data_IF_562671612331
#
_entry.id   IF_562671612331
#
_cell.length_a   1.000
_cell.length_b   1.000
_cell.length_c   1.000
_cell.angle_alpha   90.00
_cell.angle_beta   90.00
_cell.angle_gamma   90.00
#
_symmetry.space_group_name_H-M   'P 1'
#
loop_
_entity.id
_entity.type
_entity.pdbx_description
1 polymer ?
#
# COMPACT_ATOMS: atom_id res chain seq x y z
N UNK A 1 9.72 29.91 -2.17
CA UNK A 1 10.33 28.61 -2.75
C UNK A 1 10.50 28.37 -3.86
N UNK A 2 11.73 27.08 -3.73
CA UNK A 2 12.85 27.28 -4.75
C UNK A 2 11.27 26.35 -6.00
N UNK A 3 12.08 25.95 -7.46
CA UNK A 3 11.39 25.51 -8.19
C UNK A 3 11.34 24.03 -7.91
N UNK A 4 9.88 23.40 -7.77
CA UNK A 4 10.10 21.77 -7.89
C UNK A 4 10.71 20.88 -9.13
N UNK A 5 11.30 20.02 -8.20
CA UNK A 5 12.67 19.29 -8.87
C UNK A 5 11.60 17.57 -9.34
N UNK A 6 11.60 16.77 -10.31
CA UNK A 6 10.93 15.72 -10.94
C UNK A 6 12.20 14.97 -9.81
N UNK A 7 11.04 13.55 -9.27
CA UNK A 7 12.20 13.04 -7.96
C UNK A 7 11.44 11.52 -8.46
N UNK A 8 12.08 10.73 -7.92
CA UNK A 8 11.91 9.24 -7.21
C UNK A 8 11.15 9.59 -6.00
N UNK A 9 10.08 9.21 -5.51
CA UNK A 9 9.51 8.51 -4.02
C UNK A 9 9.31 7.80 -3.46
N UNK A 10 10.01 7.18 -2.29
CA UNK A 10 10.28 5.59 -1.85
C UNK A 10 9.30 6.24 -0.49
N UNK A 11 7.97 5.30 -0.39
CA UNK A 11 7.85 5.47 1.10
C UNK A 11 7.75 4.06 1.67
N UNK A 12 7.96 4.06 2.67
CA UNK A 12 7.94 2.46 3.69
C UNK A 12 7.19 2.37 4.71
N UNK A 13 6.82 1.33 5.17
CA UNK A 13 5.64 1.24 6.08
C UNK A 13 5.40 -0.11 6.89
N UNK A 14 5.61 -0.69 8.23
CA UNK A 14 5.60 -1.45 9.07
C UNK A 14 4.17 -1.90 8.87
N UNK A 15 3.67 -3.41 9.08
CA UNK A 15 2.38 -4.05 9.12
C UNK A 15 2.93 -4.09 10.72
N UNK A 16 1.26 -3.36 11.20
CA UNK A 16 0.56 -3.49 12.60
C UNK A 16 1.51 -2.87 13.65
N UNK A 17 2.20 -1.87 13.71
CA UNK A 17 2.90 -1.66 14.05
C UNK A 17 2.47 -0.73 16.18
N UNK A 18 1.60 -0.20 15.55
CA UNK A 18 0.88 0.11 16.75
C UNK A 18 0.02 -0.35 17.62
N UNK A 19 -0.10 -1.99 17.35
CA UNK A 19 -0.18 -2.87 18.42
C UNK A 19 1.09 -3.76 18.97
N UNK A 20 2.08 -3.02 19.01
CA UNK A 20 3.63 -3.45 19.56
C UNK A 20 3.48 -2.66 20.77
N UNK A 21 4.26 -3.63 21.72
CA UNK A 21 4.49 -2.34 22.88
C UNK A 21 5.62 -1.87 22.49
N UNK A 22 5.82 -0.74 23.72
CA UNK A 22 7.14 0.10 23.60
C UNK A 22 8.44 -0.41 23.30
N UNK A 23 8.60 -2.02 23.87
CA UNK A 23 9.77 -2.84 23.50
C UNK A 23 9.99 -3.20 22.42
N UNK A 24 8.80 -3.26 21.80
CA UNK A 24 8.71 -4.48 20.56
C UNK A 24 9.05 -3.36 19.25
N UNK A 25 8.17 -1.91 19.98
CA UNK A 25 8.07 -0.68 18.98
C UNK A 25 9.95 -0.96 18.68
N UNK A 26 10.48 0.08 20.01
CA UNK A 26 11.66 0.27 20.16
C UNK A 26 12.77 -0.69 18.79
N UNK A 27 12.75 -2.49 19.30
CA UNK A 27 13.23 -2.86 18.60
C UNK A 27 12.92 -2.68 17.02
N UNK A 28 11.48 -2.96 16.55
CA UNK A 28 11.10 -2.78 15.13
C UNK A 28 11.87 -1.92 14.59
N UNK A 29 11.91 -0.22 15.26
CA UNK A 29 12.40 0.29 14.56
C UNK A 29 14.17 0.42 14.12
N UNK A 30 15.03 0.20 15.44
CA UNK A 30 16.09 -0.29 15.19
C UNK A 30 16.53 -1.51 13.74
N UNK A 31 15.79 -2.56 13.64
CA UNK A 31 15.71 -3.46 12.67
C UNK A 31 15.02 -2.89 11.11
N UNK A 32 14.15 -1.59 11.69
CA UNK A 32 13.99 -1.15 10.21
C UNK A 32 14.92 -0.85 9.78
N UNK A 33 15.57 0.21 10.37
CA UNK A 33 17.20 0.77 10.08
C UNK A 33 17.55 0.12 9.56
N UNK A 34 18.31 -1.14 9.83
CA UNK A 34 18.90 -2.00 9.62
C UNK A 34 18.63 -2.81 8.48
N UNK A 35 17.87 -2.85 8.33
CA UNK A 35 17.44 -3.81 7.01
C UNK A 35 17.46 -2.95 5.84
N UNK A 36 16.98 -1.76 5.61
CA UNK A 36 16.36 -0.44 4.95
C UNK A 36 18.65 -0.58 4.67
N UNK A 37 18.71 0.49 5.69
CA UNK A 37 20.71 0.15 4.89
C UNK A 37 21.08 -1.01 4.39
N UNK A 38 20.85 -1.68 4.71
CA UNK A 38 21.36 -3.37 3.89
C UNK A 38 20.46 -3.75 2.63
N UNK A 39 19.36 -3.20 2.50
CA UNK A 39 18.59 -3.62 0.95
C UNK A 39 18.99 -2.90 0.38
N UNK A 40 19.55 -1.59 0.75
CA UNK A 40 20.21 -0.33 -0.16
C UNK A 40 21.27 -0.52 -0.67
N UNK A 41 22.34 -0.97 0.36
CA UNK A 41 23.86 -1.72 -0.23
C UNK A 41 23.35 -2.88 -0.69
N UNK A 42 22.94 -3.68 -0.84
CA UNK A 42 22.68 -4.71 -1.64
C UNK A 42 22.20 -4.42 -3.02
N UNK A 43 20.85 -3.39 -3.18
CA UNK A 43 20.24 -3.48 -4.17
C UNK A 43 21.17 -2.43 -5.01
N UNK A 44 22.47 -2.17 -4.65
CA UNK A 44 23.69 -0.80 -5.38
C UNK A 44 23.11 0.61 -5.30
N UNK A 45 22.25 0.96 -4.19
CA UNK A 45 21.29 2.38 -4.07
C UNK A 45 22.26 2.88 -2.88
N UNK A 46 22.79 3.92 -3.19
CA UNK A 46 23.19 4.88 -2.08
C UNK A 46 22.03 5.56 -1.29
N UNK A 47 22.09 4.98 -0.37
CA UNK A 47 21.22 6.02 0.80
C UNK A 47 21.62 7.16 1.54
N UNK A 48 22.63 7.11 1.79
CA UNK A 48 23.18 7.86 2.74
C UNK A 48 22.89 9.68 1.76
N UNK A 49 22.59 9.18 0.26
CA UNK A 49 22.23 10.20 -0.88
C UNK A 49 20.36 10.95 -0.47
N UNK A 50 20.00 9.90 -0.10
CA UNK A 50 18.80 10.10 -0.02
C UNK A 50 18.25 11.05 1.19
N UNK A 51 17.03 11.98 0.52
CA UNK A 51 16.56 12.80 1.53
C UNK A 51 15.34 12.36 2.30
N UNK A 52 15.64 11.63 3.90
CA UNK A 52 14.55 10.83 4.59
C UNK A 52 13.62 11.84 5.61
N UNK A 53 12.74 11.22 5.73
CA UNK A 53 12.04 11.79 6.88
C UNK A 53 11.40 10.17 7.16
N UNK A 54 11.96 10.65 8.44
CA UNK A 54 11.39 9.50 9.67
C UNK A 54 9.72 9.88 10.36
N UNK A 55 9.43 8.39 10.05
CA UNK A 55 8.12 8.34 10.13
C UNK A 55 7.34 7.48 11.74
N UNK A 56 8.36 7.27 12.04
CA UNK A 56 8.75 6.43 13.83
C UNK A 56 8.53 4.51 12.72
N UNK A 57 7.45 4.36 11.93
CA UNK A 57 7.13 2.76 11.72
C UNK A 57 7.25 2.77 10.06
N UNK A 58 8.07 4.12 9.97
CA UNK A 58 8.65 3.84 8.54
C UNK A 58 9.08 4.94 8.06
N UNK A 59 8.95 5.19 6.60
CA UNK A 59 9.86 6.32 6.32
C UNK A 59 9.20 6.93 4.94
N UNK A 60 9.50 8.50 4.68
CA UNK A 60 9.54 8.70 3.02
C UNK A 60 10.92 9.14 2.81
N UNK A 61 11.20 8.85 1.67
CA UNK A 61 12.66 9.13 0.70
C UNK A 61 12.44 9.74 -0.12
N UNK A 62 12.90 11.35 -0.59
CA UNK A 62 13.20 11.47 -2.18
C UNK A 62 14.55 11.42 -2.21
N UNK A 63 14.65 10.37 -3.41
CA UNK A 63 16.29 9.86 -4.18
C UNK A 63 16.54 11.17 -5.12
N UNK A 64 18.14 10.99 -4.72
CA UNK A 64 18.41 12.01 -6.04
C UNK A 64 18.61 11.87 -7.65
N UNK A 65 18.80 12.28 -8.47
CA UNK A 65 17.88 12.24 -10.19
C UNK A 65 18.80 11.53 -10.64
N UNK A 66 20.08 10.77 -9.93
CA UNK A 66 21.09 9.93 -10.42
C UNK A 66 20.50 8.24 -10.44
N UNK A 67 19.95 8.42 -9.61
CA UNK A 67 19.29 6.81 -8.96
C UNK A 67 19.26 5.93 -10.18
N UNK A 68 18.63 5.18 -9.81
CA UNK A 68 18.71 4.05 -10.93
C UNK A 68 17.04 3.23 -10.50
N UNK A 69 16.16 3.80 -11.39
CA UNK A 69 14.84 3.90 -11.08
C UNK A 69 14.39 1.98 -11.39
N UNK A 70 15.16 1.59 -12.16
CA UNK A 70 15.36 -0.25 -12.39
C UNK A 70 15.83 -0.87 -11.25
N UNK A 71 16.83 -0.48 -10.48
CA UNK A 71 17.12 -0.73 -9.09
C UNK A 71 16.44 -0.75 -8.17
N UNK A 72 15.38 0.20 -7.70
CA UNK A 72 14.41 0.60 -6.81
C UNK A 72 13.88 -0.21 -6.58
N UNK A 73 12.82 -0.24 -8.14
CA UNK A 73 11.43 -0.76 -8.20
C UNK A 73 12.12 -2.51 -8.48
N UNK A 74 12.94 -3.03 -9.02
CA UNK A 74 13.17 -4.25 -9.55
C UNK A 74 14.26 -5.22 -8.23
N UNK A 75 14.98 -4.36 -7.30
CA UNK A 75 16.00 -4.86 -6.62
C UNK A 75 15.40 -5.06 -5.01
N UNK A 76 15.26 -3.26 -4.50
CA UNK A 76 15.17 -3.07 -3.14
C UNK A 76 13.67 -4.01 -2.79
N UNK A 77 12.64 -4.53 -2.98
CA UNK A 77 11.70 -5.00 -2.09
C UNK A 77 11.88 -6.45 -2.23
N UNK A 78 12.64 -7.13 -3.11
CA UNK A 78 13.32 -8.27 -3.04
C UNK A 78 14.40 -8.55 -1.83
N UNK A 79 15.03 -7.61 -2.16
CA UNK A 79 16.09 -7.64 -0.95
C UNK A 79 15.96 -7.36 0.36
N UNK A 80 14.68 -6.69 0.55
CA UNK A 80 14.05 -6.46 1.99
C UNK A 80 13.59 -7.98 2.00
N UNK A 81 12.71 -8.18 1.16
CA UNK A 81 11.85 -9.45 1.92
C UNK A 81 12.79 -10.78 2.04
N UNK A 82 14.16 -10.99 1.82
CA UNK A 82 14.97 -11.76 1.98
C UNK A 82 15.52 -11.29 2.91
N UNK A 83 15.87 -10.33 3.41
CA UNK A 83 16.36 -9.78 4.70
C UNK A 83 15.65 -9.87 5.77
N UNK A 84 14.30 -9.91 5.94
CA UNK A 84 12.75 -9.35 6.88
C UNK A 84 12.81 -10.99 6.94
N UNK A 85 13.06 -11.97 5.76
CA UNK A 85 12.59 -13.68 5.84
C UNK A 85 13.90 -14.23 7.19
N UNK A 86 15.26 -13.75 6.67
CA UNK A 86 16.16 -13.77 7.60
C UNK A 86 16.21 -12.99 9.05
N UNK A 87 15.66 -12.22 9.72
CA UNK A 87 15.22 -11.58 10.71
C UNK A 87 14.38 -11.87 11.46
N UNK A 88 13.24 -12.22 10.93
CA UNK A 88 12.23 -13.15 11.40
C UNK A 88 12.16 -14.48 11.36
N UNK A 89 13.36 -15.06 11.29
CA UNK A 89 13.66 -16.62 11.84
C UNK A 89 13.70 -16.73 13.46
N UNK A 90 12.57 -17.68 14.07
CA UNK A 90 13.16 -17.91 15.24
C UNK A 90 11.98 -16.73 16.23
N UNK A 91 11.35 -15.72 15.33
CA UNK A 91 11.08 -14.65 15.97
C UNK A 91 9.33 -15.25 16.38
N UNK A 92 8.70 -14.82 17.59
CA UNK A 92 7.38 -14.88 17.98
C UNK A 92 6.21 -13.91 16.93
N UNK A 93 4.83 -14.65 16.36
CA UNK A 93 4.56 -14.15 15.37
C UNK A 93 4.20 -12.49 15.81
N UNK A 94 4.42 -11.83 16.77
CA UNK A 94 3.76 -10.07 17.28
C UNK A 94 5.65 -9.58 17.23
N UNK A 95 6.23 -10.28 17.10
CA UNK A 95 7.71 -9.58 17.04
C UNK A 95 8.39 -9.56 15.32
N UNK A 96 7.65 -10.43 14.48
CA UNK A 96 7.82 -10.44 13.24
C UNK A 96 7.70 -9.09 12.47
N UNK A 97 8.42 -8.52 11.22
CA UNK A 97 8.62 -7.30 10.74
C UNK A 97 7.89 -7.62 9.20
N UNK A 98 6.98 -6.80 9.12
CA UNK A 98 6.77 -7.03 7.36
C UNK A 98 6.57 -5.39 6.93
N UNK A 99 6.60 -5.52 6.02
CA UNK A 99 7.39 -3.74 4.80
C UNK A 99 6.35 -4.09 3.92
N UNK A 100 5.73 -2.81 3.77
CA UNK A 100 4.27 -2.22 2.86
C UNK A 100 5.84 -1.12 2.06
N UNK A 101 5.66 -1.19 0.85
CA UNK A 101 7.03 -0.38 -0.28
C UNK A 101 5.96 0.35 -1.05
N UNK A 102 5.81 1.81 -1.50
CA UNK A 102 5.66 2.52 -2.29
C UNK A 102 6.49 3.30 -2.86
N UNK A 103 6.01 3.12 -4.44
CA UNK A 103 7.15 3.90 -5.21
C UNK A 103 6.69 4.52 -6.39
N UNK A 104 6.96 5.85 -6.78
CA UNK A 104 6.28 6.81 -7.38
C UNK A 104 7.41 8.01 -7.54
N UNK A 105 7.08 9.03 -9.16
CA UNK A 105 8.11 9.48 -9.74
C UNK A 105 7.10 10.72 -9.91
N UNK A 106 7.37 12.17 -9.51
CA UNK A 106 7.14 13.11 -10.01
C UNK A 106 7.64 14.25 -9.02
N UNK A 107 6.89 15.47 -9.55
CA UNK A 107 7.68 17.13 -9.28
C UNK A 107 7.48 16.92 -7.41
N UNK A 108 8.52 17.60 -6.83
CA UNK A 108 8.96 17.93 -4.89
C UNK A 108 9.61 18.91 -5.23
N UNK A 109 8.95 19.65 -4.42
CA UNK A 109 10.02 20.88 -3.31
C UNK A 109 11.04 20.54 -2.73
N UNK A 110 11.85 20.68 -2.34
CA UNK A 110 12.90 20.44 -1.56
C UNK A 110 12.90 21.20 -0.60
N UNK A 111 12.72 22.33 -0.61
CA UNK A 111 12.99 23.70 0.57
C UNK A 111 11.80 23.93 1.44
N UNK A 112 11.02 22.87 1.66
CA UNK A 112 10.13 22.96 2.49
C UNK A 112 10.29 22.71 3.82
N UNK A 113 9.36 23.92 4.52
CA UNK A 113 9.98 24.28 6.21
C UNK A 113 9.66 23.37 7.15
N UNK A 114 8.69 22.30 6.87
CA UNK A 114 8.71 20.84 7.68
C UNK A 114 8.32 19.44 7.19
N UNK A 115 9.11 19.19 5.80
CA UNK A 115 9.26 17.92 5.05
C UNK A 115 9.48 18.45 3.44
N UNK A 116 8.39 17.87 2.48
CA UNK A 116 8.16 17.72 1.51
C UNK A 116 6.93 17.90 0.49
N UNK A 117 6.79 19.63 0.03
CA UNK A 117 5.35 19.63 -0.52
C UNK A 117 5.09 19.29 -1.75
N UNK A 118 4.55 17.85 -1.69
CA UNK A 118 4.37 17.90 -3.64
C UNK A 118 3.00 16.71 -3.11
N UNK A 119 2.02 16.54 -4.36
CA UNK A 119 1.20 15.63 -4.72
C UNK A 119 2.19 14.45 -4.99
N UNK A 120 3.16 14.27 -5.64
CA UNK A 120 3.99 13.20 -5.45
C UNK A 120 4.36 12.47 -4.26
N UNK A 121 4.36 13.46 -3.10
CA UNK A 121 4.76 13.00 -1.78
C UNK A 121 3.45 11.87 -1.43
N UNK A 122 2.31 13.33 -1.44
CA UNK A 122 0.70 12.78 -1.03
C UNK A 122 0.26 11.46 -1.74
N UNK A 123 0.65 11.36 -2.94
CA UNK A 123 0.72 10.20 -4.23
C UNK A 123 1.04 9.03 -3.46
N UNK A 124 2.42 8.93 -3.44
CA UNK A 124 3.53 7.67 -2.64
C UNK A 124 2.85 7.16 -1.14
N UNK A 125 2.53 8.27 -0.41
CA UNK A 125 1.65 7.81 0.82
C UNK A 125 0.82 7.44 0.94
N UNK A 126 -0.23 7.42 0.06
CA UNK A 126 -1.80 7.21 -0.18
C UNK A 126 -1.47 5.42 -0.89
N UNK A 127 -1.10 5.42 -1.75
CA UNK A 127 -0.41 4.06 -1.99
C UNK A 127 0.20 3.30 -1.17
N UNK A 128 0.76 3.39 -0.61
CA UNK A 128 1.47 2.73 0.40
C UNK A 128 0.43 2.54 2.03
N UNK A 129 -0.29 3.48 2.09
CA UNK A 129 -1.56 3.57 2.73
C UNK A 129 -2.63 2.72 2.22
N UNK A 130 -2.20 2.19 1.37
CA UNK A 130 -4.01 2.03 0.06
C UNK A 130 -4.52 0.44 1.36
N UNK A 131 -5.24 0.18 0.83
CA UNK A 131 -6.09 -0.70 1.83
C UNK A 131 -6.06 -2.16 0.54
N UNK A 132 -5.68 -1.91 -0.60
CA UNK A 132 -5.06 -2.80 -1.62
C UNK A 132 -3.80 -3.44 -1.11
N UNK A 133 -3.59 -2.76 -0.83
CA UNK A 133 -1.20 -3.05 -0.53
C UNK A 133 -1.36 -3.99 0.65
N UNK A 134 -2.22 -3.36 2.14
CA UNK A 134 -2.31 -3.63 3.05
C UNK A 134 -2.82 -5.21 3.03
N UNK A 135 -4.10 -5.16 1.97
CA UNK A 135 -4.49 -6.70 2.38
C UNK A 135 -4.19 -7.69 1.78
N UNK A 136 -3.37 -7.32 0.58
CA UNK A 136 -1.97 -8.12 0.15
C UNK A 136 -1.08 -8.84 0.83
N UNK A 137 -0.28 -7.82 1.47
CA UNK A 137 0.71 -8.23 2.51
C UNK A 137 -0.25 -9.15 3.48
N UNK A 138 -1.14 -9.07 4.23
CA UNK A 138 -2.05 -9.76 4.76
C UNK A 138 -2.44 -11.18 4.20
N UNK A 139 -2.95 -10.89 3.33
CA UNK A 139 -3.07 -12.52 2.46
C UNK A 139 -1.79 -13.44 2.46
N UNK A 140 -0.81 -13.13 1.68
CA UNK A 140 0.42 -13.36 1.14
C UNK A 140 1.10 -13.65 2.54
N UNK A 141 0.63 -14.69 3.30
CA UNK A 141 1.63 -14.62 5.09
C UNK A 141 2.97 -15.31 4.72
N UNK A 142 3.96 -15.88 3.71
CA UNK A 142 4.91 -16.54 3.56
C UNK A 142 5.77 -14.98 3.13
N UNK A 143 5.12 -14.03 2.39
CA UNK A 143 5.57 -12.39 2.26
C UNK A 143 5.99 -11.87 3.49
N UNK A 144 7.20 -11.09 3.38
CA UNK A 144 7.65 -10.64 4.75
C UNK A 144 7.74 -8.53 3.81
N UNK A 145 7.51 -8.63 2.46
CA UNK A 145 7.81 -7.30 2.30
C UNK A 145 6.24 -7.05 0.46
N UNK A 146 6.07 -6.15 0.78
CA UNK A 146 5.23 -6.06 -0.39
C UNK A 146 5.45 -4.75 -1.15
N UNK A 147 5.05 -4.34 -2.42
CA UNK A 147 5.57 -3.40 -3.12
C UNK A 147 4.51 -2.55 -4.23
N UNK A 148 3.55 -1.73 -3.93
CA UNK A 148 3.02 -1.03 -5.06
C UNK A 148 3.90 0.17 -5.72
N UNK A 149 3.88 0.23 -6.96
CA UNK A 149 3.87 0.93 -7.88
C UNK A 149 2.56 2.34 -8.72
N UNK A 150 3.00 3.24 -8.79
CA UNK A 150 2.10 4.02 -9.55
C UNK A 150 2.23 3.83 -11.42
N UNK A 151 1.35 4.19 -11.62
CA UNK A 151 0.99 3.96 -13.48
C UNK A 151 2.39 4.49 -13.71
N UNK A 152 2.32 5.58 -13.63
CA UNK A 152 3.65 6.22 -14.32
C UNK A 152 5.01 5.13 -14.14
N UNK A 153 5.50 4.82 -13.01
CA UNK A 153 6.92 3.52 -12.94
C UNK A 153 6.27 2.51 -13.51
N UNK A 154 5.20 2.33 -13.52
CA UNK A 154 4.97 0.88 -14.11
C UNK A 154 5.30 1.20 -15.65
N UNK A 155 4.83 1.96 -16.55
CA UNK A 155 4.66 2.17 -17.54
C UNK A 155 6.05 3.18 -18.58
N UNK A 156 6.77 3.51 -17.32
CA UNK A 156 8.28 4.02 -17.89
C UNK A 156 9.06 3.68 -17.53
N UNK A 157 9.44 2.50 -16.50
CA UNK A 157 10.19 1.56 -16.41
C UNK A 157 10.00 -0.14 -16.51
N UNK A 158 8.95 -0.11 -15.54
CA UNK A 158 8.75 -1.97 -15.59
C UNK A 158 8.58 -2.69 -16.63
N UNK A 159 7.70 -2.01 -17.61
CA UNK A 159 7.76 -2.61 -18.91
C UNK A 159 8.45 -2.77 -19.99
N UNK A 160 9.28 -1.81 -19.86
CA UNK A 160 10.60 -2.44 -20.57
C UNK A 160 11.73 -2.94 -20.18
N UNK A 161 11.64 -3.27 -19.12
CA UNK A 161 12.32 -4.60 -19.18
C UNK A 161 12.26 -6.01 -17.98
N UNK A 162 12.89 -6.97 -19.00
CA UNK A 162 12.66 -7.99 -18.89
C UNK A 162 12.67 -9.03 -17.89
N UNK A 163 14.21 -8.63 -16.73
CA UNK A 163 14.71 -8.64 -15.41
C UNK A 163 13.59 -8.06 -14.61
N UNK A 164 12.55 -7.33 -14.94
CA UNK A 164 11.41 -6.49 -13.77
C UNK A 164 10.64 -7.48 -13.87
N UNK A 165 10.39 -8.57 -14.56
CA UNK A 165 9.31 -9.46 -15.16
C UNK A 165 7.95 -8.68 -14.52
N UNK A 166 7.75 -8.02 -16.07
CA UNK A 166 6.03 -7.05 -15.67
C UNK A 166 5.14 -8.03 -15.44
N UNK A 167 5.29 -9.12 -15.82
CA UNK A 167 3.84 -10.68 -15.41
C UNK A 167 3.93 -10.71 -13.98
N UNK A 168 4.64 -10.49 -12.59
CA UNK A 168 4.68 -10.34 -11.80
C UNK A 168 4.13 -9.06 -11.46
N UNK A 169 3.66 -8.29 -11.72
CA UNK A 169 3.20 -7.09 -11.05
C UNK A 169 1.77 -7.40 -11.70
N UNK A 170 0.56 -6.95 -10.83
CA UNK A 170 -0.51 -7.35 -10.61
C UNK A 170 -1.23 -5.86 -10.48
N UNK A 171 -2.15 -5.56 -11.80
CA UNK A 171 -2.41 -4.04 -11.78
C UNK A 171 -4.04 -4.02 -10.72
N UNK A 172 -3.40 -3.12 -9.82
CA UNK A 172 -4.98 -3.08 -8.87
C UNK A 172 -5.22 -1.38 -9.10
N UNK A 173 -6.95 -1.04 -8.75
CA UNK A 173 -7.50 0.49 -8.52
C UNK A 173 -7.14 0.65 -6.58
N UNK A 174 -6.19 1.37 -6.87
CA UNK A 174 -5.53 2.30 -4.97
C UNK A 174 -6.87 2.91 -4.48
N UNK A 175 -7.74 2.55 -3.50
CA UNK A 175 -8.66 4.13 -3.47
C UNK A 175 -8.63 4.06 -1.22
N UNK A 176 -8.48 5.11 -1.46
CA UNK A 176 -9.15 5.70 0.14
C UNK A 176 -10.09 6.87 -0.10
N UNK A 177 -11.40 6.33 -0.31
CA UNK A 177 -12.45 7.03 -0.26
C UNK A 177 -12.46 8.23 0.86
N UNK A 178 -12.07 8.15 2.02
CA UNK A 178 -12.14 9.05 3.36
C UNK A 178 -11.37 10.25 2.85
N UNK A 179 -10.31 9.71 1.69
CA UNK A 179 -8.92 10.86 1.79
C UNK A 179 -9.09 11.21 0.36
N UNK A 180 -10.72 11.02 -0.54
CA UNK A 180 -10.67 11.41 -2.20
C UNK A 180 -9.74 10.65 -3.13
N UNK A 181 -8.57 9.89 -2.81
CA UNK A 181 -8.36 8.90 -3.37
C UNK A 181 -8.52 8.11 -4.09
N UNK A 182 -7.65 7.52 -5.56
CA UNK A 182 -8.14 6.49 -6.58
C UNK A 182 -6.89 6.65 -7.18
N UNK A 183 -6.21 5.34 -7.04
CA UNK A 183 -5.32 5.36 -8.51
C UNK A 183 -5.21 4.16 -8.93
N UNK A 184 -4.88 4.56 -10.09
CA UNK A 184 -4.23 2.84 -10.48
C UNK A 184 -2.98 2.88 -10.68
N UNK A 185 -2.34 1.50 -9.76
CA UNK A 185 -1.47 1.24 -9.28
C UNK A 185 -0.70 -0.56 -9.72
N UNK A 186 0.42 -0.72 -9.67
CA UNK A 186 0.75 -2.01 -9.44
C UNK A 186 1.00 -2.57 -8.37
N UNK A 187 1.04 -3.82 -8.29
CA UNK A 187 1.36 -4.48 -7.00
C UNK A 187 2.41 -5.95 -6.93
N UNK A 188 3.59 -5.72 -6.42
CA UNK A 188 4.27 -6.98 -6.86
C UNK A 188 4.72 -7.27 -5.08
N UNK A 189 4.50 -9.11 -5.04
CA UNK A 189 5.23 -9.51 -3.96
C UNK A 189 6.28 -10.48 -4.17
N UNK A 190 7.36 -10.13 -3.64
CA UNK A 190 8.20 -10.53 -3.77
C UNK A 190 8.26 -12.66 -3.17
N UNK A 191 9.32 -13.13 -4.23
CA UNK A 191 9.34 -14.35 -3.50
C UNK A 191 7.87 -15.45 -4.20
N UNK A 192 6.82 -14.93 -5.05
CA UNK A 192 6.08 -15.25 -5.88
C UNK A 192 6.45 -15.66 -7.15
N UNK A 193 6.83 -16.88 -7.32
CA UNK A 193 6.95 -17.32 -9.09
C UNK A 193 5.55 -17.09 -9.60
N UNK A 194 5.08 -16.40 -10.28
CA UNK A 194 3.81 -16.83 -11.01
C UNK A 194 3.72 -18.39 -11.91
N UNK A 195 4.13 -19.33 -11.09
CA UNK A 195 3.57 -20.42 -12.03
C UNK A 195 2.10 -20.46 -12.10
N UNK A 196 1.53 -20.52 -13.42
CA UNK A 196 0.58 -20.89 -13.60
C UNK A 196 -0.34 -20.54 -12.45
N UNK A 197 -0.68 -19.13 -12.66
CA UNK A 197 -1.95 -18.23 -12.23
C UNK A 197 -1.47 -16.84 -11.59
N UNK A 198 -1.63 -16.15 -12.29
CA UNK A 198 -1.60 -15.04 -11.56
C UNK A 198 -3.02 -14.36 -10.83
N UNK A 199 -2.63 -13.62 -9.54
CA UNK A 199 -3.72 -13.03 -8.39
C UNK A 199 -5.01 -13.05 -8.91
N UNK A 200 -5.68 -13.30 -9.46
CA UNK A 200 -7.34 -13.80 -9.49
C UNK A 200 -8.00 -12.52 -8.92
N UNK A 201 -7.60 -11.65 -9.13
CA UNK A 201 -8.53 -10.46 -8.45
C UNK A 201 -10.03 -10.94 -9.37
N UNK A 202 -10.74 -11.22 -8.13
CA UNK A 202 -12.00 -11.24 -8.79
C UNK A 202 -12.78 -10.09 -9.02
N UNK A 203 -12.81 -9.89 -10.48
CA UNK A 203 -13.70 -8.80 -11.07
C UNK A 203 -15.18 -8.74 -10.34
N UNK A 204 -15.76 -7.70 -10.15
CA UNK A 204 -17.12 -7.61 -9.06
C UNK A 204 -17.39 -8.20 -10.27
N UNK A 205 -18.81 -8.95 -10.06
CA UNK A 205 -19.88 -9.76 -10.74
C UNK A 205 -20.88 -8.65 -11.11
N UNK A 206 -20.15 -8.28 -12.72
CA UNK A 206 -21.52 -7.65 -13.16
C UNK A 206 -23.04 -8.20 -12.39
N UNK A 207 -23.77 -7.51 -12.07
CA UNK A 207 -25.54 -8.39 -11.45
C UNK A 207 -25.57 -7.62 -13.00
N UNK A 208 -26.65 -8.30 -13.45
CA UNK A 208 -27.05 -8.01 -14.74
C UNK A 208 -28.54 -6.81 -14.71
N UNK A 209 -28.59 -6.27 -15.87
CA UNK A 209 -29.66 -5.29 -15.05
C UNK A 209 -30.97 -5.49 -14.62
N UNK A 210 -31.79 -5.26 -14.00
CA UNK A 210 -32.80 -5.73 -13.53
C UNK A 210 -33.85 -5.66 -14.54
N UNK A 211 -34.82 -6.83 -14.77
CA UNK A 211 -35.90 -6.48 -15.86
C UNK A 211 -36.70 -5.64 -15.68
N UNK A 212 -36.93 -4.76 -16.57
CA UNK A 212 -38.23 -3.82 -16.60
C UNK A 212 -39.24 -3.76 -16.37
N UNK A 213 -39.76 -3.26 -15.30
CA UNK A 213 -41.26 -3.77 -14.47
C UNK A 213 -42.21 -3.65 -15.65
N UNK A 214 -42.79 -5.13 -15.78
CA UNK A 214 -43.87 -4.95 -16.02
C UNK A 214 -45.16 -3.55 -15.77
N UNK A 215 -45.65 -3.42 -17.11
CA UNK A 215 -46.87 -2.56 -16.88
C UNK A 215 -47.94 -3.02 -16.08
N UNK A 216 -47.85 -2.63 -14.50
CA UNK A 216 -48.74 -3.16 -13.93
C UNK A 216 -50.13 -2.48 -14.19
N UNK A 217 -51.32 -2.85 -14.50
CA UNK A 217 -52.82 -2.46 -14.26
C UNK A 217 -53.04 -1.37 -13.34
N UNK A 218 -53.86 -0.06 -13.33
CA UNK A 218 -54.14 0.37 -12.44
C UNK A 218 -55.23 -0.05 -11.72
N UNK A 219 -55.51 -0.30 -10.72
CA UNK A 219 -56.77 -0.43 -9.78
C UNK A 219 -56.83 1.19 -9.16
N UNK A 220 -58.21 1.27 -9.83
CA UNK A 220 -58.69 2.93 -9.00
C UNK A 220 -58.95 2.56 -7.92
N UNK A 221 -59.02 3.33 -6.28
CA UNK A 221 -59.63 3.61 -5.77
C UNK A 221 -59.21 2.96 -4.45
N UNK A 222 -58.05 2.96 -3.82
CA UNK A 222 -58.32 3.01 -2.47
C UNK A 222 -57.15 3.69 -1.34
N UNK A 223 -57.50 4.63 -0.60
CA UNK A 223 -56.75 5.84 0.03
C UNK A 223 -56.52 5.33 1.57
N UNK A 224 -55.45 4.98 1.61
CA UNK A 224 -55.15 4.47 3.12
C UNK A 224 -54.53 5.46 3.41
N UNK A 225 -54.50 6.27 5.05
CA UNK A 225 -53.90 7.36 5.58
C UNK A 225 -53.37 6.70 7.26
N UNK A 226 -51.46 7.15 6.90
CA UNK A 226 -50.67 7.50 8.09
C UNK A 226 -50.33 5.58 8.88
N UNK A 227 -50.04 5.94 9.76
CA UNK A 227 -48.69 7.35 10.22
C UNK A 227 -47.38 6.52 10.23
N UNK A 228 -46.31 8.25 10.84
CA UNK A 228 -44.52 7.54 10.48
C UNK A 228 -44.74 7.13 11.72
N UNK A 229 -43.33 6.65 12.32
CA UNK A 229 -42.47 6.61 13.18
C UNK A 229 -42.18 5.40 13.99
N UNK A 230 -40.43 5.28 14.32
CA UNK A 230 -39.88 4.19 15.82
C UNK A 230 -39.90 3.26 15.31
N UNK A 231 -38.07 2.89 15.58
CA UNK A 231 -37.27 4.00 16.82
C UNK A 231 -36.61 2.23 17.28
N UNK A 232 -35.37 1.73 17.45
CA UNK A 232 -34.89 1.09 17.85
C UNK A 232 -33.24 1.56 18.48
N UNK A 233 -33.66 1.38 20.28
CA UNK A 233 -32.34 1.37 20.47
C UNK A 233 -32.35 -0.22 21.42
N UNK A 234 -31.18 -0.65 21.82
CA UNK A 234 -31.09 -2.16 22.40
C UNK A 234 -30.09 -1.56 23.71
N UNK A 235 -30.64 -1.72 24.66
CA UNK A 235 -30.44 -1.88 26.11
C UNK A 235 -29.98 -3.59 26.64
N UNK A 236 -28.52 -3.71 27.25
CA UNK A 236 -28.42 -4.87 27.59
C UNK A 236 -28.84 -5.49 29.26
N UNK A 237 -29.39 -6.47 29.50
CA UNK A 237 -29.70 -7.05 30.59
C UNK A 237 -28.94 -7.80 31.76
N UNK A 238 -29.12 -7.26 32.82
CA UNK A 238 -28.00 -7.95 33.55
C UNK A 238 -27.88 -9.16 33.76
N UNK A 239 -26.98 -9.85 34.95
CA UNK A 239 -27.04 -11.36 34.88
C UNK A 239 -26.52 -11.40 36.63
N UNK A 240 -27.73 -12.49 37.07
CA UNK A 240 -27.62 -12.70 38.72
C UNK A 240 -27.98 -14.80 38.78
N UNK A 241 -27.06 -14.85 39.43
CA UNK A 241 -27.20 -16.25 39.72
C UNK A 241 -25.73 -16.70 40.68
#
# INVERSE_FOLDING_TARGET
>A
MQDPHRRVVVAVDMESYSKRNNVLQHRAQVAFKQIMEHACAEAGLDRNSWRIQPGGDGELAILPPQVSERAVVGRLAPVVDRLLREHNQGLAPEAKIRLRLAVHQGLVHLDGANGFPSDAVVHVCRLNDSPQLKQVLRRHRGANAALIVSESVYRDVIVHYQDLRPDQFAKVAAEIPEKNFEATAWIHVPGETTGDGGPRVDKPRQVPPAPAPAAGQVFHGVTTHGPTQFGNHNTMGHSRG
#
